data_IF_777023179575
#
_entry.id   IF_777023179575
#
_cell.length_a   1.000
_cell.length_b   1.000
_cell.length_c   1.000
_cell.angle_alpha   90.00
_cell.angle_beta   90.00
_cell.angle_gamma   90.00
#
_symmetry.space_group_name_H-M   'P 1'
#
loop_
_entity.id
_entity.type
_entity.pdbx_description
1 polymer ?
#
# COMPACT_ATOMS: atom_id res chain seq x y z
N UNK A 1 12.60 -4.89 -2.26
CA UNK A 1 12.58 -3.71 -3.35
C UNK A 1 12.56 -2.40 -2.46
N UNK A 2 13.46 -1.47 -3.00
CA UNK A 2 13.70 0.01 -2.60
C UNK A 2 12.85 1.21 -2.90
N UNK A 3 12.79 2.07 -2.87
CA UNK A 3 12.33 3.64 -3.45
C UNK A 3 11.92 4.94 -2.44
N UNK A 4 12.98 6.01 -2.75
CA UNK A 4 11.97 7.15 -2.56
C UNK A 4 10.28 7.13 -2.33
N UNK A 5 9.78 7.61 -1.35
CA UNK A 5 8.47 7.63 -1.17
C UNK A 5 8.12 9.20 -2.39
N UNK A 6 6.96 9.66 -2.13
CA UNK A 6 6.47 10.54 -3.11
C UNK A 6 6.53 11.51 -2.50
N UNK A 7 6.64 12.92 -3.82
CA UNK A 7 7.37 14.53 -3.83
C UNK A 7 8.58 14.36 -2.97
N UNK A 8 9.71 13.20 -2.71
CA UNK A 8 11.03 13.72 -2.09
C UNK A 8 11.78 12.75 -1.97
N UNK A 9 13.12 13.09 -1.72
CA UNK A 9 14.55 12.07 -1.91
C UNK A 9 15.34 11.69 -0.07
N UNK A 10 14.82 12.12 0.55
CA UNK A 10 14.66 11.93 2.18
C UNK A 10 14.35 10.78 2.57
N UNK A 11 12.66 10.20 2.76
CA UNK A 11 12.40 9.11 3.20
C UNK A 11 12.23 8.22 2.23
N UNK A 12 13.25 7.09 2.48
CA UNK A 12 12.93 6.00 1.70
C UNK A 12 12.08 4.90 2.22
N UNK A 13 11.39 3.66 1.15
CA UNK A 13 10.73 3.13 1.53
C UNK A 13 11.77 1.50 1.22
N UNK A 14 10.98 0.72 2.19
CA UNK A 14 11.42 -1.35 1.95
C UNK A 14 10.61 -1.76 2.18
N UNK A 15 10.27 -2.87 0.73
CA UNK A 15 9.31 -3.75 0.62
C UNK A 15 10.10 -4.70 1.14
N UNK A 16 10.06 -6.00 2.18
CA UNK A 16 10.83 -7.19 1.73
C UNK A 16 9.80 -8.05 1.62
N UNK A 17 9.75 -9.10 0.63
CA UNK A 17 8.85 -10.14 0.39
C UNK A 17 9.12 -11.52 1.30
N UNK A 18 8.88 -12.18 1.84
CA UNK A 18 7.82 -13.64 2.72
C UNK A 18 7.44 -13.96 2.03
N UNK A 19 7.14 -15.19 2.00
CA UNK A 19 6.23 -16.33 1.53
C UNK A 19 4.67 -15.88 1.77
N UNK A 20 4.56 -15.72 3.01
CA UNK A 20 2.83 -15.00 3.33
C UNK A 20 2.51 -13.99 3.11
N UNK A 21 3.74 -13.10 3.58
CA UNK A 21 3.51 -11.49 4.05
C UNK A 21 4.61 -11.11 3.23
N UNK A 22 4.28 -9.65 2.95
CA UNK A 22 5.44 -8.57 2.93
C UNK A 22 5.82 -7.79 4.42
N UNK A 23 6.99 -7.25 4.20
CA UNK A 23 7.50 -6.43 5.35
C UNK A 23 7.94 -5.20 5.00
N UNK A 24 6.90 -4.33 5.22
CA UNK A 24 7.22 -2.63 5.01
C UNK A 24 7.64 -1.83 6.26
N UNK A 25 8.89 -1.08 5.73
CA UNK A 25 9.62 0.00 6.10
C UNK A 25 9.91 0.76 6.15
N UNK A 26 10.05 1.87 6.24
CA UNK A 26 10.83 3.01 6.18
C UNK A 26 11.86 3.95 6.74
N UNK A 27 13.17 4.43 6.28
CA UNK A 27 13.91 5.34 6.50
C UNK A 27 13.94 6.28 6.20
N UNK A 28 14.50 7.46 7.19
CA UNK A 28 14.67 8.82 6.87
C UNK A 28 16.45 9.55 7.17
N UNK A 29 17.04 10.15 5.93
CA UNK A 29 18.24 10.41 6.70
C UNK A 29 18.19 11.47 7.14
N UNK A 30 17.17 12.06 7.55
CA UNK A 30 16.75 13.04 8.66
C UNK A 30 16.43 13.20 10.06
N UNK A 31 16.58 12.37 10.41
CA UNK A 31 16.46 11.27 12.18
C UNK A 31 17.42 11.85 12.49
N UNK A 32 17.84 12.33 13.93
CA UNK A 32 19.01 12.46 14.75
C UNK A 32 19.43 11.10 15.51
N UNK A 33 18.91 9.99 15.29
CA UNK A 33 19.22 8.76 15.62
C UNK A 33 18.56 7.68 14.38
N UNK A 34 18.23 6.85 15.01
CA UNK A 34 18.17 5.58 14.04
C UNK A 34 16.78 6.19 12.98
N UNK A 35 16.89 6.35 11.73
CA UNK A 35 15.94 6.99 10.78
C UNK A 35 14.64 5.82 10.38
N UNK A 36 15.25 4.08 11.25
CA UNK A 36 14.25 3.42 10.57
C UNK A 36 12.88 2.94 11.27
N UNK A 37 11.96 2.97 10.71
CA UNK A 37 10.52 2.64 11.62
C UNK A 37 10.59 1.51 11.97
N UNK A 38 9.43 0.99 12.86
CA UNK A 38 9.37 -0.35 12.90
C UNK A 38 8.62 -1.30 11.46
N UNK A 39 9.09 -2.34 12.02
CA UNK A 39 8.43 -3.23 10.58
C UNK A 39 6.70 -3.44 10.40
N UNK A 40 5.92 -2.95 9.41
CA UNK A 40 4.95 -3.31 9.00
C UNK A 40 4.33 -4.58 8.38
N UNK A 41 4.07 -5.73 8.85
CA UNK A 41 3.90 -6.92 8.06
C UNK A 41 2.14 -6.71 7.46
N UNK A 42 2.54 -7.32 6.37
CA UNK A 42 1.53 -6.63 4.98
C UNK A 42 1.14 -8.19 4.50
N UNK A 43 -0.19 -8.83 4.86
CA UNK A 43 -0.60 -10.25 4.23
C UNK A 43 -0.53 -9.89 2.81
N UNK A 44 -0.17 -11.09 2.02
CA UNK A 44 -0.20 -10.94 0.33
C UNK A 44 -1.84 -11.41 0.15
N UNK A 45 -2.49 -11.99 1.15
CA UNK A 45 -3.96 -12.56 0.80
C UNK A 45 -4.45 -13.02 -0.53
N UNK A 46 -2.73 -13.71 -1.28
CA UNK A 46 -3.60 -14.65 -2.63
C UNK A 46 -4.67 -15.24 -3.08
N UNK A 47 -5.04 -16.16 -2.09
CA UNK A 47 -5.91 -16.89 -2.10
C UNK A 47 -7.90 -16.00 -2.15
N UNK A 48 -7.69 -14.65 -1.93
CA UNK A 48 -8.86 -13.99 -1.90
C UNK A 48 -8.59 -13.02 -3.34
N UNK A 49 -7.68 -13.52 -4.53
CA UNK A 49 -7.95 -13.22 -5.55
C UNK A 49 -8.49 -13.69 -6.62
N UNK A 50 -8.60 -15.26 -5.90
CA UNK A 50 -9.11 -16.36 -7.03
C UNK A 50 -10.40 -16.31 -7.72
N UNK A 51 -11.62 -15.14 -7.25
CA UNK A 51 -12.59 -15.09 -8.10
C UNK A 51 -12.51 -14.13 -9.61
N UNK A 52 -11.36 -13.25 -9.33
CA UNK A 52 -10.75 -12.38 -10.38
C UNK A 52 -9.67 -12.85 -11.50
N UNK A 53 -8.89 -14.26 -10.92
CA UNK A 53 -7.72 -14.28 -11.02
C UNK A 53 -7.31 -14.90 -12.65
N UNK A 54 -8.45 -15.53 -13.03
CA UNK A 54 -8.50 -15.68 -14.73
C UNK A 54 -8.96 -14.62 -15.63
N UNK A 55 -9.38 -12.93 -14.79
CA UNK A 55 -9.40 -12.04 -16.06
C UNK A 55 -8.45 -11.43 -16.67
N UNK A 56 -7.98 -11.19 -17.48
CA UNK A 56 -7.55 -9.79 -18.05
C UNK A 56 -7.00 -8.42 -17.45
N UNK A 57 -8.19 -8.11 -16.74
CA UNK A 57 -7.64 -7.09 -15.85
C UNK A 57 -6.29 -7.70 -14.39
N UNK A 58 -7.00 -8.70 -13.70
CA UNK A 58 -6.04 -9.46 -13.03
C UNK A 58 -4.60 -9.57 -13.32
N UNK A 59 -4.78 -10.26 -14.68
CA UNK A 59 -3.17 -9.98 -15.05
C UNK A 59 -2.41 -9.34 -15.77
N UNK A 60 -3.62 -7.70 -16.22
CA UNK A 60 -2.86 -6.46 -15.96
C UNK A 60 -2.15 -6.37 -15.15
N UNK A 61 -2.84 -5.78 -13.91
CA UNK A 61 -2.84 -5.60 -12.57
C UNK A 61 -1.38 -6.24 -12.04
N UNK A 62 -1.36 -7.54 -12.27
CA UNK A 62 -0.24 -8.56 -11.74
C UNK A 62 1.30 -8.19 -12.27
N UNK A 63 1.01 -8.08 -13.71
CA UNK A 63 2.20 -7.69 -14.41
C UNK A 63 3.01 -5.91 -13.94
N UNK A 64 1.62 -4.94 -13.74
CA UNK A 64 1.85 -3.75 -14.06
C UNK A 64 2.75 -3.83 -12.50
N UNK A 65 2.56 -4.71 -11.49
CA UNK A 65 2.97 -4.45 -9.97
C UNK A 65 3.87 -5.31 -9.57
N UNK A 66 4.94 -5.66 -11.22
CA UNK A 66 5.96 -6.25 -10.64
C UNK A 66 5.85 -7.40 -9.59
N UNK A 67 4.95 -8.53 -9.42
CA UNK A 67 4.91 -9.13 -8.27
C UNK A 67 4.69 -8.63 -7.09
N UNK A 68 4.74 -7.25 -6.31
CA UNK A 68 4.65 -6.33 -5.10
C UNK A 68 3.41 -5.94 -4.95
N UNK A 69 2.51 -7.11 -4.94
CA UNK A 69 0.84 -6.41 -4.98
C UNK A 69 0.01 -7.18 -3.41
N UNK A 70 -1.09 -7.00 -2.99
CA UNK A 70 -1.83 -7.94 -2.26
C UNK A 70 -3.05 -7.56 -2.60
N UNK A 71 -4.19 -8.12 -2.09
CA UNK A 71 -5.56 -8.16 -2.04
C UNK A 71 -6.50 -8.51 -0.62
N UNK A 72 -7.54 -6.90 -0.58
CA UNK A 72 -7.75 -7.06 0.33
C UNK A 72 -9.20 -7.12 0.09
N UNK A 73 -10.21 -7.58 0.92
CA UNK A 73 -12.18 -7.74 0.80
C UNK A 73 -12.40 -6.14 1.62
N UNK A 74 -12.76 -4.99 1.25
CA UNK A 74 -12.99 -4.00 1.52
C UNK A 74 -14.68 -4.10 2.32
N UNK A 75 -14.96 -3.46 3.47
CA UNK A 75 -16.23 -3.30 4.11
C UNK A 75 -17.56 -3.67 3.01
N UNK A 76 -17.46 -2.97 1.61
CA UNK A 76 -18.61 -3.35 0.81
C UNK A 76 -19.04 -4.34 0.16
N UNK A 77 -17.64 -5.59 0.38
CA UNK A 77 -17.85 -6.84 0.18
C UNK A 77 -17.02 -6.67 -1.31
N UNK A 78 -16.88 -5.74 -1.81
CA UNK A 78 -15.86 -5.56 -3.08
C UNK A 78 -14.19 -6.22 -2.78
N UNK A 79 -13.50 -6.78 -3.92
CA UNK A 79 -12.01 -6.94 -3.87
C UNK A 79 -11.70 -5.98 -4.77
N UNK A 80 -10.56 -5.14 -3.32
CA UNK A 80 -9.59 -4.47 -3.53
C UNK A 80 -7.79 -4.91 -4.19
N UNK A 81 -7.44 -4.73 -5.19
CA UNK A 81 -5.94 -4.88 -5.69
C UNK A 81 -5.28 -3.97 -4.50
N UNK A 82 -4.23 -4.27 -4.57
CA UNK A 82 -3.19 -2.70 -4.06
C UNK A 82 -1.58 -3.03 -4.92
N UNK A 83 -1.22 -2.38 -4.94
CA UNK A 83 0.32 -2.01 -5.76
C UNK A 83 1.05 -1.48 -4.82
N UNK A 84 2.11 -2.43 -4.19
CA UNK A 84 2.82 -2.30 -2.59
C UNK A 84 3.67 -1.13 -2.98
N UNK A 85 3.95 -1.19 -4.42
CA UNK A 85 5.38 -0.27 -4.65
C UNK A 85 5.45 1.48 -4.34
N UNK A 86 4.00 1.68 -3.94
CA UNK A 86 4.15 3.04 -3.58
C UNK A 86 3.49 3.47 -2.12
N UNK A 87 3.70 2.32 -2.12
CA UNK A 87 3.41 2.29 0.25
C UNK A 87 2.24 3.59 0.54
N UNK A 88 1.77 3.76 1.69
CA UNK A 88 0.97 4.76 2.10
C UNK A 88 1.45 6.12 2.88
N UNK A 89 0.77 6.97 2.54
CA UNK A 89 0.67 8.55 3.02
C UNK A 89 1.09 8.30 4.85
N UNK A 90 0.27 7.49 5.62
CA UNK A 90 0.05 7.58 6.80
C UNK A 90 1.03 6.56 7.16
N UNK A 91 1.29 5.82 6.41
CA UNK A 91 2.42 4.48 7.06
C UNK A 91 1.87 3.34 7.69
N UNK A 92 0.56 3.25 7.62
CA UNK A 92 -0.29 1.87 7.88
C UNK A 92 -0.65 1.90 6.63
N UNK A 93 -0.80 0.02 6.92
CA UNK A 93 -1.92 -0.79 6.10
C UNK A 93 -2.80 -1.35 6.66
N UNK A 94 -3.66 -0.86 7.86
CA UNK A 94 -4.67 -1.98 8.41
C UNK A 94 -5.94 -1.15 7.13
N UNK A 95 -5.94 -0.34 6.97
CA UNK A 95 -7.80 -0.09 6.13
C UNK A 95 -7.49 0.52 4.31
N UNK A 96 -8.35 -0.37 4.02
CA UNK A 96 -8.11 -0.50 2.08
C UNK A 96 -8.01 1.02 1.49
N UNK A 97 -8.44 2.19 2.53
CA UNK A 97 -7.83 3.40 2.25
C UNK A 97 -6.61 3.92 2.33
N UNK A 98 -5.45 3.23 3.08
CA UNK A 98 -4.01 3.41 3.68
C UNK A 98 -3.46 3.09 2.23
N UNK A 99 -3.75 2.26 1.43
CA UNK A 99 -2.66 2.33 0.05
C UNK A 99 -3.29 3.29 -0.98
N UNK A 100 -1.77 3.70 -1.24
CA UNK A 100 -1.90 5.11 -2.30
C UNK A 100 -2.15 4.51 -3.81
N UNK A 101 -2.37 3.40 -3.99
CA UNK A 101 -2.37 2.94 -5.26
C UNK A 101 -3.04 1.37 -5.16
N UNK A 102 -4.76 1.84 -5.32
CA UNK A 102 -5.75 0.67 -5.29
C UNK A 102 -6.72 0.74 -6.58
N UNK A 103 -6.93 -0.67 -6.36
CA UNK A 103 -8.02 -0.77 -7.61
C UNK A 103 -8.97 -1.72 -7.05
N UNK A 104 -9.95 -1.24 -7.73
CA UNK A 104 -10.94 -2.09 -6.85
C UNK A 104 -12.24 -2.80 -8.31
N UNK A 105 -12.24 -3.97 -8.09
CA UNK A 105 -13.03 -4.91 -9.17
C UNK A 105 -14.30 -5.11 -9.25
N UNK A 106 -15.03 -4.47 -9.89
CA UNK A 106 -16.62 -4.49 -10.04
C UNK A 106 -17.00 -5.72 -11.38
N UNK A 107 -18.41 -6.35 -10.70
CA UNK A 107 -18.94 -7.75 -11.51
C UNK A 107 -19.02 -6.67 -12.91
N UNK A 108 -19.24 -7.41 -13.85
CA UNK A 108 -19.86 -6.55 -15.70
C UNK A 108 -19.82 -7.56 -15.74
N UNK A 109 -21.19 -7.60 -16.88
CA UNK A 109 -22.14 -8.75 -17.83
C UNK A 109 -20.89 -9.48 -18.11
N UNK A 110 -19.73 -9.22 -18.95
CA UNK A 110 -19.14 -10.25 -19.66
C UNK A 110 -17.22 -10.64 -18.84
N UNK A 111 -17.57 -10.05 -17.42
CA UNK A 111 -16.87 -10.46 -16.21
C UNK A 111 -16.57 -9.45 -15.29
N UNK A 112 -14.97 -9.00 -15.44
CA UNK A 112 -14.67 -7.44 -14.29
C UNK A 112 -14.64 -6.38 -14.72
N UNK A 113 -14.86 -5.44 -14.02
CA UNK A 113 -14.19 -3.88 -14.67
C UNK A 113 -12.62 -3.74 -13.91
N UNK A 114 -12.34 -2.94 -13.92
CA UNK A 114 -11.13 -2.55 -12.56
C UNK A 114 -11.19 -0.71 -12.84
N UNK A 115 -11.89 -0.35 -11.81
CA UNK A 115 -11.92 1.20 -11.34
C UNK A 115 -10.43 1.28 -10.24
N UNK A 116 -9.70 2.12 -10.70
CA UNK A 116 -8.27 3.19 -10.19
C UNK A 116 -10.08 3.81 -9.11
N UNK A 117 -9.72 3.56 -8.16
CA UNK A 117 -10.75 4.39 -6.91
C UNK A 117 -10.23 5.41 -7.27
N UNK A 118 -11.20 6.88 -7.38
CA UNK A 118 -11.07 7.89 -6.59
C UNK A 118 -11.69 8.52 -5.86
N UNK A 119 -12.39 7.38 -5.20
CA UNK A 119 -12.50 7.85 -3.35
C UNK A 119 -11.38 8.33 -3.19
N UNK A 120 -11.63 9.40 -2.82
CA UNK A 120 -10.06 9.97 -2.17
C UNK A 120 -9.05 9.10 -1.13
N UNK A 121 -8.02 8.16 -1.43
CA UNK A 121 -7.16 7.87 -0.06
C UNK A 121 -7.83 8.74 0.96
N UNK A 122 -8.36 8.76 1.80
CA UNK A 122 -8.17 9.60 3.21
C UNK A 122 -6.53 10.26 3.15
N UNK A 123 -5.74 10.75 2.47
CA UNK A 123 -5.24 11.95 2.27
C UNK A 123 -6.06 12.73 3.08
N UNK A 124 -6.35 13.08 3.88
CA UNK A 124 -6.69 13.94 4.48
C UNK A 124 -5.87 14.53 5.32
N UNK A 125 -5.48 15.96 5.82
CA UNK A 125 -4.35 16.84 6.25
C UNK A 125 -3.46 15.94 7.52
N UNK A 126 -4.55 15.20 8.06
CA UNK A 126 -3.23 14.10 9.03
C UNK A 126 -2.48 13.51 8.56
N UNK A 127 -3.08 11.93 7.32
CA UNK A 127 -2.16 11.65 6.49
C UNK A 127 -1.16 12.00 5.78
N UNK A 128 -1.29 13.43 5.37
CA UNK A 128 -0.12 14.15 4.76
C UNK A 128 0.98 14.80 6.32
N UNK A 129 0.40 15.43 7.31
CA UNK A 129 0.99 15.75 8.61
C UNK A 129 2.05 14.36 9.07
N UNK A 130 1.68 13.41 9.21
CA UNK A 130 2.30 11.76 9.30
C UNK A 130 3.34 11.50 8.20
N UNK A 131 3.15 11.99 7.21
CA UNK A 131 3.83 12.02 6.10
C UNK A 131 4.89 13.03 6.34
N UNK A 132 4.93 14.34 6.19
CA UNK A 132 6.20 14.85 6.58
C UNK A 132 6.79 15.02 7.83
N UNK A 133 6.02 14.82 8.74
CA UNK A 133 6.59 14.11 10.41
C UNK A 133 7.65 13.14 9.83
N UNK A 134 7.30 11.65 9.11
CA UNK A 134 8.25 10.46 9.11
C UNK A 134 8.93 11.96 7.77
N UNK A 135 8.97 12.06 6.58
CA UNK A 135 9.95 12.96 6.06
C UNK A 135 11.00 14.03 6.94
N UNK A 136 10.61 14.76 7.95
CA UNK A 136 11.19 15.42 8.74
C UNK A 136 12.39 14.57 10.30
N UNK A 137 11.82 13.24 10.18
CA UNK A 137 12.59 12.06 11.30
C UNK A 137 11.93 12.48 12.13
N UNK A 138 10.77 13.33 12.72
CA UNK A 138 9.85 13.40 13.89
C UNK A 138 8.48 11.67 13.75
N UNK A 139 9.81 11.00 14.87
CA UNK A 139 8.58 9.99 15.27
C UNK A 139 7.01 10.61 15.44
N UNK A 140 5.81 10.02 14.82
CA UNK A 140 4.64 10.02 15.78
C UNK A 140 4.68 8.95 17.07
N UNK A 141 4.39 9.62 18.19
CA UNK A 141 4.43 8.91 19.50
C UNK A 141 3.81 7.72 18.77
N UNK A 142 4.32 6.74 19.47
CA UNK A 142 3.51 5.53 20.21
C UNK A 142 2.54 5.44 21.03
N UNK A 143 1.21 5.70 20.29
CA UNK A 143 0.37 5.57 21.91
C UNK A 143 0.59 4.50 22.34
N UNK A 144 0.61 3.74 23.80
CA UNK A 144 1.11 2.77 24.23
C UNK A 144 -0.43 2.40 24.44
#
# INVERSE_FOLDING_TARGET
MTSPTILNNFLWQGLAEGDSAYYYGTFTFLAPENGLSPLIRIPKNRALARPVASSPEFGTLVWFSKGFWNVVERPDGRLQFNDLRFGSLSGDFSNPSDFVFKFVFEPAPDGWVVHQTREGSRIDAAAFREFFERVRGQRPLAEE
#
